data_IF_824646781800
#
_entry.id   IF_824646781800
#
_cell.length_a   1.000
_cell.length_b   1.000
_cell.length_c   1.000
_cell.angle_alpha   90.00
_cell.angle_beta   90.00
_cell.angle_gamma   90.00
#
_symmetry.space_group_name_H-M   'P 1'
#
loop_
_entity.id
_entity.type
_entity.pdbx_description
1 polymer ?
#
# COMPACT_ATOMS: atom_id res chain seq x y z
N UNK A 1 -0.69 -10.28 3.50
CA UNK A 1 -2.13 -11.22 4.81
C UNK A 1 -1.94 -9.94 5.90
N UNK A 2 -1.04 -9.80 6.80
CA UNK A 2 -1.15 -8.99 7.79
C UNK A 2 -1.81 -7.27 7.25
N UNK A 3 -0.36 -6.84 6.22
CA UNK A 3 -1.22 -5.29 5.83
C UNK A 3 -2.57 -5.41 5.59
N UNK A 4 -3.48 -5.91 4.78
CA UNK A 4 -4.76 -5.63 4.06
C UNK A 4 -6.04 -6.04 5.65
N UNK A 5 -5.15 -6.49 6.57
CA UNK A 5 -6.31 -6.43 8.21
C UNK A 5 -6.08 -4.65 8.53
N UNK A 6 -4.54 -4.50 8.79
CA UNK A 6 -4.42 -3.43 9.42
C UNK A 6 -5.00 -2.01 8.76
N UNK A 7 -4.16 -2.05 7.34
CA UNK A 7 -4.95 -1.03 6.82
C UNK A 7 -6.54 -0.41 6.92
N UNK A 8 -6.68 -1.73 6.10
CA UNK A 8 -8.65 -1.65 6.40
C UNK A 8 -8.86 -0.56 7.92
N UNK A 9 -8.47 -1.37 8.90
CA UNK A 9 -8.77 -1.14 10.31
C UNK A 9 -8.58 0.27 10.68
N UNK A 10 -7.32 0.47 9.90
CA UNK A 10 -6.91 2.66 10.21
C UNK A 10 -7.29 3.15 9.58
N UNK A 11 -8.17 2.49 8.30
CA UNK A 11 -8.82 3.48 6.96
C UNK A 11 -10.25 3.11 7.80
N UNK A 12 -10.75 2.78 8.61
CA UNK A 12 -12.44 2.43 8.67
C UNK A 12 -12.26 3.65 10.06
N UNK A 13 -11.52 3.90 10.85
CA UNK A 13 -11.37 4.87 11.82
C UNK A 13 -11.43 6.41 11.05
N UNK A 14 -10.15 6.61 10.38
CA UNK A 14 -9.74 7.54 9.61
C UNK A 14 -10.28 8.10 9.08
N UNK A 15 -11.36 7.53 8.29
CA UNK A 15 -12.40 8.05 7.36
C UNK A 15 -13.93 7.99 7.84
N UNK A 16 -13.74 8.14 9.42
CA UNK A 16 -15.32 8.27 9.95
C UNK A 16 -15.54 9.76 10.24
N UNK A 17 -14.09 10.59 9.81
CA UNK A 17 -14.46 11.89 9.79
C UNK A 17 -15.40 12.12 8.28
N UNK A 18 -15.31 11.73 7.89
CA UNK A 18 -16.41 12.02 6.72
C UNK A 18 -17.68 12.12 6.37
N UNK A 19 -18.49 13.16 6.91
CA UNK A 19 -19.73 12.90 7.39
C UNK A 19 -20.56 13.57 7.27
N UNK A 20 -19.94 14.67 6.31
CA UNK A 20 -20.91 15.60 5.24
C UNK A 20 -21.56 16.85 6.78
N UNK A 21 -20.91 17.20 7.58
CA UNK A 21 -21.12 17.83 8.93
C UNK A 21 -19.95 19.26 8.32
N UNK A 22 -19.07 18.89 8.38
CA UNK A 22 -18.10 19.94 8.64
C UNK A 22 -17.67 20.49 7.15
N UNK A 23 -17.32 19.45 6.51
CA UNK A 23 -17.05 19.33 4.92
C UNK A 23 -16.97 18.42 4.08
N UNK A 24 -17.20 18.40 2.88
CA UNK A 24 -16.99 17.59 1.54
C UNK A 24 -18.68 17.31 1.15
N UNK A 25 -18.88 15.96 0.61
CA UNK A 25 -20.29 15.70 -0.11
C UNK A 25 -21.02 15.78 1.15
N UNK A 26 -22.34 16.14 0.98
CA UNK A 26 -23.21 16.19 2.02
C UNK A 26 -24.38 15.69 1.02
N UNK A 27 -25.20 15.01 1.24
CA UNK A 27 -26.49 14.39 1.38
C UNK A 27 -27.46 15.13 1.14
N UNK A 28 -28.72 15.49 0.10
CA UNK A 28 -29.51 16.14 0.27
C UNK A 28 -31.13 16.20 0.99
N UNK A 29 -30.96 17.19 1.28
CA UNK A 29 -32.33 16.57 2.48
C UNK A 29 -32.70 15.37 3.41
N UNK A 30 -31.64 15.71 4.06
CA UNK A 30 -31.66 13.95 5.17
C UNK A 30 -33.04 14.53 6.02
N UNK A 31 -33.56 13.29 6.23
CA UNK A 31 -34.82 13.00 7.31
C UNK A 31 -33.92 13.68 8.62
N UNK A 32 -33.33 12.86 9.12
CA UNK A 32 -32.45 12.90 10.65
C UNK A 32 -30.84 12.75 10.25
N UNK A 33 -30.53 12.85 11.18
CA UNK A 33 -28.72 12.89 11.21
C UNK A 33 -28.26 11.37 10.91
N UNK A 34 -29.02 10.62 11.23
CA UNK A 34 -28.85 9.00 11.10
C UNK A 34 -28.46 8.97 9.27
N UNK A 35 -29.42 9.60 8.77
CA UNK A 35 -29.95 9.61 7.32
C UNK A 35 -29.36 10.22 6.70
N UNK A 36 -28.53 11.18 7.40
CA UNK A 36 -27.66 11.98 6.85
C UNK A 36 -26.03 11.35 6.65
N UNK A 37 -26.17 11.36 7.97
CA UNK A 37 -24.55 9.84 7.90
C UNK A 37 -24.10 9.19 6.71
N UNK A 38 -25.40 8.03 6.82
CA UNK A 38 -25.32 6.97 6.10
C UNK A 38 -25.48 7.49 4.37
N UNK A 39 -26.56 8.41 4.19
CA UNK A 39 -26.53 8.55 3.02
C UNK A 39 -25.00 8.98 2.44
N UNK A 40 -24.73 10.49 2.83
CA UNK A 40 -23.47 11.33 2.36
C UNK A 40 -22.34 10.14 2.33
N UNK A 41 -22.42 9.48 3.34
CA UNK A 41 -21.02 8.14 3.30
C UNK A 41 -21.63 7.13 2.05
N UNK A 42 -22.71 6.69 2.12
CA UNK A 42 -23.04 5.81 0.87
C UNK A 42 -22.84 6.07 -0.10
N UNK A 43 -23.13 7.33 -0.46
CA UNK A 43 -23.05 8.17 -2.20
C UNK A 43 -21.85 8.67 -2.13
N UNK A 44 -21.11 8.79 -1.64
CA UNK A 44 -19.95 9.51 -1.52
C UNK A 44 -18.68 8.67 -2.10
N UNK A 45 -18.64 7.46 -1.37
CA UNK A 45 -17.75 6.59 -1.48
C UNK A 45 -18.07 5.85 -2.26
N UNK A 46 -16.82 5.73 -2.56
CA UNK A 46 -16.28 4.32 -4.15
C UNK A 46 -16.61 3.08 -3.30
N UNK A 47 -16.79 1.98 -4.18
CA UNK A 47 -17.31 0.67 -3.68
C UNK A 47 -15.71 -0.03 -3.08
N UNK A 48 -14.53 0.29 -3.59
CA UNK A 48 -13.20 -0.19 -2.70
C UNK A 48 -13.22 0.70 -1.24
N UNK A 49 -13.83 1.79 -1.37
CA UNK A 49 -13.74 2.21 -0.21
C UNK A 49 -14.39 2.09 1.24
N UNK A 50 -15.59 1.66 0.58
CA UNK A 50 -17.29 0.87 1.34
C UNK A 50 -16.53 -0.28 1.99
N UNK A 51 -15.70 -1.42 0.63
CA UNK A 51 -15.43 -2.11 1.21
C UNK A 51 -14.43 -2.47 1.83
N UNK A 52 -12.94 -1.76 2.21
CA UNK A 52 -12.33 -1.03 3.33
C UNK A 52 -12.88 -0.68 4.45
N UNK A 53 -13.75 -0.09 4.97
CA UNK A 53 -14.71 0.38 5.60
C UNK A 53 -15.29 -0.35 6.21
N UNK A 54 -16.08 -1.68 5.61
CA UNK A 54 -16.68 -2.85 5.78
C UNK A 54 -15.80 -3.87 7.18
N UNK A 55 -14.83 -4.24 6.09
CA UNK A 55 -13.33 -5.06 6.55
C UNK A 55 -12.88 -4.36 7.91
N UNK A 56 -12.40 -3.16 7.75
CA UNK A 56 -11.95 -2.59 8.95
C UNK A 56 -12.97 -2.71 10.35
N UNK A 57 -14.24 -2.26 9.92
CA UNK A 57 -14.86 -1.92 11.05
C UNK A 57 -15.27 -3.67 11.83
N UNK A 58 -15.08 -4.74 10.94
CA UNK A 58 -15.43 -5.99 11.70
C UNK A 58 -13.93 -6.32 12.17
N UNK A 59 -12.97 -5.88 11.56
CA UNK A 59 -11.96 -6.20 12.34
C UNK A 59 -11.21 -5.54 13.33
N UNK A 60 -11.95 -4.79 13.41
CA UNK A 60 -11.94 -3.83 15.16
C UNK A 60 -13.69 -3.91 15.89
N UNK A 61 -14.04 -4.75 15.98
CA UNK A 61 -15.40 -4.96 16.27
C UNK A 61 -14.94 -6.11 17.38
N UNK A 62 -15.84 -6.02 18.30
CA UNK A 62 -15.57 -6.41 19.79
C UNK A 62 -16.07 -8.66 19.18
N UNK A 63 -15.34 -9.33 19.98
CA UNK A 63 -14.97 -10.70 19.93
C UNK A 63 -13.97 -10.87 18.41
N UNK A 64 -13.53 -10.01 17.69
CA UNK A 64 -12.98 -10.50 16.23
C UNK A 64 -11.33 -9.57 16.29
N UNK A 65 -11.22 -8.40 17.08
CA UNK A 65 -10.66 -7.73 17.66
C UNK A 65 -8.47 -8.15 17.81
N UNK A 66 -9.40 -9.28 18.63
CA UNK A 66 -7.74 -9.79 18.90
C UNK A 66 -7.99 -11.22 18.17
N UNK A 67 -8.30 -11.48 17.32
CA UNK A 67 -8.17 -12.66 16.23
C UNK A 67 -7.66 -11.99 14.89
N UNK A 68 -8.09 -10.90 14.71
CA UNK A 68 -7.72 -10.00 13.51
C UNK A 68 -6.71 -8.89 13.81
N UNK A 69 -7.15 -7.85 14.37
CA UNK A 69 -6.23 -6.70 14.27
C UNK A 69 -4.92 -6.42 15.28
N UNK A 70 -5.36 -7.78 16.53
CA UNK A 70 -4.01 -7.78 17.21
C UNK A 70 -3.26 -8.92 16.69
N UNK A 71 -3.72 -9.73 16.32
CA UNK A 71 -2.97 -10.99 15.46
C UNK A 71 -1.93 -9.99 14.37
N UNK A 72 -2.71 -9.25 13.93
CA UNK A 72 -1.70 -9.00 12.63
C UNK A 72 -0.91 -7.98 13.04
N UNK A 73 -1.30 -7.00 14.07
CA UNK A 73 0.13 -6.42 14.54
C UNK A 73 1.17 -6.99 15.03
N UNK A 74 1.00 -8.84 15.98
CA UNK A 74 2.23 -9.41 16.06
C UNK A 74 2.96 -9.82 14.85
N UNK A 75 2.10 -10.19 14.16
CA UNK A 75 3.05 -10.03 12.60
C UNK A 75 3.61 -9.23 12.39
N UNK A 76 3.16 -8.20 12.25
CA UNK A 76 3.66 -7.12 11.50
C UNK A 76 5.15 -6.52 12.31
N UNK A 77 4.91 -7.07 14.05
CA UNK A 77 6.36 -7.37 14.71
C UNK A 77 7.14 -7.82 14.23
N UNK A 78 6.89 -9.34 13.56
CA UNK A 78 7.69 -10.55 13.14
C UNK A 78 8.50 -9.90 11.94
N UNK A 79 7.83 -9.34 11.15
CA UNK A 79 8.20 -9.01 9.55
C UNK A 79 9.54 -7.67 9.49
N UNK A 80 8.81 -6.86 10.66
CA UNK A 80 9.87 -5.93 11.26
C UNK A 80 11.03 -6.60 11.45
N UNK A 81 11.38 -7.60 12.75
CA UNK A 81 12.02 -8.54 12.70
C UNK A 81 13.04 -9.40 11.66
N UNK A 82 12.47 -9.85 10.55
CA UNK A 82 12.97 -10.21 9.74
C UNK A 82 14.00 -9.10 8.89
N UNK A 83 13.05 -8.03 8.81
CA UNK A 83 14.51 -6.88 8.29
C UNK A 83 15.45 -6.58 8.93
N UNK A 84 15.08 -6.47 10.27
CA UNK A 84 15.71 -6.06 11.36
C UNK A 84 17.60 -6.62 11.09
N UNK A 85 16.97 -8.26 11.39
CA UNK A 85 18.48 -9.53 11.01
C UNK A 85 18.92 -9.85 9.51
N UNK A 86 17.76 -9.15 8.63
CA UNK A 86 18.84 -9.06 7.49
C UNK A 86 19.51 -8.18 7.32
N UNK A 87 19.27 -6.66 7.96
CA UNK A 87 19.93 -5.55 7.32
C UNK A 87 21.05 -5.70 8.58
N UNK A 88 21.02 -6.28 9.43
CA UNK A 88 22.28 -6.84 10.64
C UNK A 88 23.84 -7.26 9.77
N UNK A 89 23.32 -7.81 8.29
CA UNK A 89 23.98 -8.70 7.29
C UNK A 89 24.19 -7.61 6.32
N UNK A 90 23.85 -6.91 6.30
CA UNK A 90 23.71 -6.47 4.62
C UNK A 90 23.28 -4.60 4.87
N UNK A 91 23.88 -3.56 3.90
CA UNK A 91 23.37 -2.30 4.22
C UNK A 91 21.99 -2.17 3.67
N UNK A 92 21.99 -2.72 2.58
CA UNK A 92 20.49 -2.67 1.53
C UNK A 92 20.06 -4.20 1.40
N UNK A 93 18.53 -3.91 1.28
CA UNK A 93 18.16 -5.45 0.34
C UNK A 93 17.69 -5.00 -1.04
N UNK A 94 17.97 -5.76 -1.71
CA UNK A 94 17.14 -5.58 -3.19
C UNK A 94 16.84 -6.59 -3.72
N UNK A 95 15.50 -6.27 -4.68
CA UNK A 95 14.72 -7.00 -4.99
C UNK A 95 13.46 -6.32 -6.67
N UNK A 96 12.88 -7.03 -7.11
CA UNK A 96 11.81 -6.15 -8.10
C UNK A 96 10.97 -5.65 -7.00
N UNK A 97 10.96 -4.08 -7.86
CA UNK A 97 9.12 -3.47 -7.01
C UNK A 97 8.01 -4.41 -7.22
N UNK A 98 8.11 -4.73 -8.26
CA UNK A 98 6.17 -5.66 -8.78
C UNK A 98 6.51 -6.92 -9.22
N UNK A 99 5.84 -7.69 -9.27
CA UNK A 99 5.66 -8.83 -9.51
C UNK A 99 5.79 -9.15 -11.15
N UNK A 100 5.85 -8.26 -12.06
CA UNK A 100 5.27 -8.12 -13.00
C UNK A 100 5.59 -7.07 -13.82
N UNK A 101 5.19 -6.34 -15.23
CA UNK A 101 5.31 -5.23 -15.74
C UNK A 101 4.01 -4.46 -15.41
N UNK A 102 3.27 -3.56 -15.97
CA UNK A 102 2.14 -3.13 -15.67
C UNK A 102 1.22 -3.98 -16.66
N UNK A 103 0.08 -4.47 -15.60
CA UNK A 103 -1.18 -4.97 -16.49
C UNK A 103 -1.73 -4.15 -17.42
N UNK A 104 -2.68 -4.82 -18.11
CA UNK A 104 -3.28 -4.00 -18.86
C UNK A 104 -5.17 -3.07 -18.09
N UNK A 105 -5.44 -2.62 -18.55
CA UNK A 105 -6.67 -1.35 -17.81
C UNK A 105 -7.54 -2.81 -17.63
N UNK A 106 -8.14 -3.12 -16.38
CA UNK A 106 -9.46 -4.13 -17.14
C UNK A 106 -8.85 -5.21 -16.54
N UNK A 107 -7.90 -5.74 -16.19
CA UNK A 107 -7.34 -6.77 -15.95
C UNK A 107 -7.40 -7.86 -14.70
N UNK A 108 -7.09 -6.78 -13.95
CA UNK A 108 -7.64 -7.30 -12.39
C UNK A 108 -8.70 -6.84 -11.96
N UNK A 109 -9.76 -6.11 -12.49
CA UNK A 109 -10.62 -5.39 -11.89
C UNK A 109 -11.68 -6.53 -11.28
N UNK A 110 -11.68 -7.57 -12.03
CA UNK A 110 -12.62 -8.72 -11.67
C UNK A 110 -12.09 -9.72 -10.20
N UNK A 111 -11.44 -10.00 -10.19
CA UNK A 111 -10.33 -10.48 -8.58
C UNK A 111 -9.69 -8.98 -7.65
N UNK A 112 -10.25 -9.13 -6.65
CA UNK A 112 -9.79 -7.85 -6.10
C UNK A 112 -8.31 -8.32 -5.21
N UNK A 113 -8.22 -10.05 -5.10
CA UNK A 113 -7.06 -10.65 -4.54
C UNK A 113 -5.90 -10.91 -5.64
N UNK A 114 -5.91 -10.95 -7.21
CA UNK A 114 -5.43 -10.73 -7.64
C UNK A 114 -4.33 -8.80 -8.11
N UNK A 115 -5.02 -7.96 -7.51
CA UNK A 115 -5.02 -6.89 -7.00
C UNK A 115 -4.09 -6.96 -6.27
N UNK A 116 -4.25 -7.61 -5.22
CA UNK A 116 -3.38 -7.52 -4.22
C UNK A 116 -2.17 -8.18 -3.84
N UNK A 117 -1.69 -8.90 -5.01
CA UNK A 117 -0.64 -9.97 -5.21
C UNK A 117 0.50 -8.32 -5.73
N UNK A 118 -0.35 -7.46 -6.90
CA UNK A 118 0.65 -6.53 -7.06
C UNK A 118 1.76 -5.88 -6.08
N UNK A 119 1.02 -5.63 -5.17
CA UNK A 119 1.78 -5.37 -3.40
C UNK A 119 2.74 -6.02 -2.74
N UNK A 120 2.92 -7.44 -3.62
CA UNK A 120 3.50 -8.55 -2.75
C UNK A 120 5.13 -7.81 -1.82
N UNK A 121 5.85 -7.13 -2.78
CA UNK A 121 7.25 -6.65 -2.30
C UNK A 121 6.94 -5.95 -1.69
N UNK A 122 6.47 -4.69 -1.74
CA UNK A 122 6.07 -3.47 -1.51
C UNK A 122 5.35 -3.26 0.28
N UNK A 123 4.43 -3.80 0.41
CA UNK A 123 3.92 -3.91 1.87
C UNK A 123 4.83 -4.09 3.07
N UNK A 124 5.79 -5.10 2.33
CA UNK A 124 6.34 -5.15 3.57
C UNK A 124 7.36 -4.25 4.57
N UNK A 125 7.86 -3.49 3.52
CA UNK A 125 8.81 -2.05 3.82
C UNK A 125 7.70 -1.16 4.90
N UNK A 126 6.71 -1.30 4.45
CA UNK A 126 5.71 0.03 5.24
C UNK A 126 5.11 -0.70 6.68
N UNK A 127 5.21 -2.29 6.34
CA UNK A 127 4.86 -2.83 7.82
C UNK A 127 5.56 -3.05 8.54
N UNK A 128 7.23 -2.80 7.93
CA UNK A 128 8.29 -3.06 9.12
C UNK A 128 8.72 -1.47 9.26
N UNK A 129 7.98 -0.28 8.65
CA UNK A 129 8.51 0.92 8.98
C UNK A 129 9.71 1.60 8.49
N UNK A 130 10.71 0.93 7.30
CA UNK A 130 11.55 1.13 6.60
C UNK A 130 11.30 2.34 5.41
N UNK A 131 12.68 2.52 5.31
CA UNK A 131 12.41 3.46 3.74
C UNK A 131 12.71 2.62 2.62
N UNK A 132 12.40 2.90 1.86
CA UNK A 132 12.23 2.00 0.25
C UNK A 132 12.22 2.82 -0.62
N UNK A 133 13.01 2.78 -1.80
CA UNK A 133 13.19 3.37 -3.27
C UNK A 133 13.05 2.46 -4.54
N UNK A 134 11.54 3.30 -5.11
CA UNK A 134 11.88 1.97 -6.63
C UNK A 134 12.52 2.73 -7.76
N UNK A 135 13.09 2.40 -8.25
CA UNK A 135 14.06 2.92 -9.12
C UNK A 135 13.98 2.23 -10.81
N UNK A 136 14.31 2.89 -11.90
CA UNK A 136 13.87 1.98 -13.33
C UNK A 136 15.11 0.93 -13.54
N UNK A 137 14.60 -0.20 -13.80
CA UNK A 137 15.68 -1.34 -14.59
C UNK A 137 15.53 -1.31 -15.92
N UNK A 138 15.40 -2.64 -16.18
CA UNK A 138 15.57 -2.24 -17.94
C UNK A 138 13.85 -2.44 -18.76
N UNK A 139 13.69 -2.05 -20.31
CA UNK A 139 12.13 -2.69 -20.24
C UNK A 139 12.11 -3.74 -20.22
N UNK A 140 10.72 -4.60 -20.14
CA UNK A 140 10.59 -6.00 -20.19
C UNK A 140 9.25 -5.43 -21.48
N UNK A 141 9.28 -5.97 -22.40
CA UNK A 141 8.24 -5.84 -23.54
C UNK A 141 7.81 -4.48 -23.91
N UNK A 142 8.66 -3.31 -23.97
CA UNK A 142 8.36 -2.48 -24.35
C UNK A 142 7.80 -1.53 -22.96
N UNK A 143 7.64 -2.11 -21.81
CA UNK A 143 7.39 -1.54 -20.67
C UNK A 143 8.33 -1.31 -19.34
N UNK A 144 8.30 -0.37 -18.72
CA UNK A 144 9.16 0.05 -17.59
C UNK A 144 8.88 -1.25 -16.89
N UNK A 145 9.76 -1.97 -15.72
CA UNK A 145 9.86 -2.39 -15.30
C UNK A 145 10.86 -1.91 -13.66
N UNK A 146 11.12 -2.11 -12.40
CA UNK A 146 11.43 -1.61 -11.01
C UNK A 146 12.14 -2.54 -10.39
N UNK A 147 13.35 -1.71 -10.11
CA UNK A 147 13.98 -2.75 -8.39
C UNK A 147 13.76 -2.02 -7.49
N UNK A 148 13.30 -2.23 -6.61
CA UNK A 148 13.17 -1.82 -5.00
C UNK A 148 14.62 -1.97 -4.33
N UNK A 149 14.94 -1.06 -3.74
CA UNK A 149 16.06 -1.07 -2.70
C UNK A 149 15.49 -0.75 -1.19
N UNK A 150 15.98 -1.20 -0.30
CA UNK A 150 14.81 -0.79 0.99
C UNK A 150 16.18 -0.88 2.00
N UNK A 151 16.43 0.10 2.76
CA UNK A 151 17.52 0.11 4.17
C UNK A 151 17.26 0.55 5.56
N UNK A 152 17.38 0.53 6.10
CA UNK A 152 17.45 0.53 7.55
C UNK A 152 16.60 1.81 8.21
N UNK A 153 16.33 1.84 9.11
CA UNK A 153 15.15 3.26 9.37
C UNK A 153 16.64 4.24 9.17
N UNK A 154 16.00 5.49 8.62
CA UNK A 154 17.05 7.19 8.58
C UNK A 154 17.86 6.36 7.67
N UNK A 155 17.74 5.66 6.85
CA UNK A 155 18.94 4.92 5.54
C UNK A 155 18.77 5.52 4.09
N UNK A 156 18.43 6.81 4.09
CA UNK A 156 17.75 6.94 2.98
C UNK A 156 18.99 7.24 1.72
N UNK A 157 19.74 8.01 2.55
CA UNK A 157 21.45 8.79 1.82
C UNK A 157 22.01 7.44 1.72
N UNK A 158 22.02 5.78 1.91
CA UNK A 158 22.31 4.65 1.24
C UNK A 158 21.81 4.45 0.16
N UNK A 159 20.75 4.48 -0.03
CA UNK A 159 19.62 4.02 -0.70
C UNK A 159 19.66 4.73 -2.37
N UNK A 160 19.63 6.45 -1.67
CA UNK A 160 19.72 7.12 -3.25
C UNK A 160 21.22 6.99 -3.71
N UNK A 161 22.55 6.83 -2.65
CA UNK A 161 23.58 7.04 -3.55
C UNK A 161 23.71 5.58 -3.96
N UNK A 162 23.46 4.34 -3.84
CA UNK A 162 23.12 3.10 -4.61
C UNK A 162 22.38 3.03 -6.08
N UNK A 163 21.41 3.39 -5.88
CA UNK A 163 20.64 4.04 -7.17
C UNK A 163 21.31 5.04 -7.59
N UNK A 164 22.14 6.22 -7.35
CA UNK A 164 22.91 6.69 -8.10
C UNK A 164 24.24 5.94 -8.95
N UNK A 165 24.67 5.22 -8.17
CA UNK A 165 25.65 4.40 -8.91
C UNK A 165 25.21 3.31 -9.85
N UNK A 166 24.34 2.52 -9.93
CA UNK A 166 23.54 1.76 -10.70
C UNK A 166 22.86 2.87 -12.08
N UNK A 167 22.73 3.99 -12.28
CA UNK A 167 22.39 4.94 -12.70
C UNK A 167 23.55 5.27 -13.63
N UNK A 168 24.57 5.75 -12.78
CA UNK A 168 26.41 6.03 -13.64
C UNK A 168 26.66 4.45 -14.39
N UNK A 169 26.44 3.13 -14.13
CA UNK A 169 26.78 2.09 -14.82
C UNK A 169 25.46 1.56 -15.66
N UNK A 170 24.41 2.56 -16.17
CA UNK A 170 23.50 1.93 -16.94
C UNK A 170 22.76 3.00 -17.27
N UNK A 171 22.23 2.89 -18.17
CA UNK A 171 21.25 3.65 -18.90
C UNK A 171 19.67 3.71 -18.84
N UNK A 172 19.12 2.67 -18.17
CA UNK A 172 17.86 2.56 -17.81
C UNK A 172 17.22 3.49 -17.55
N UNK A 173 17.90 4.83 -16.49
CA UNK A 173 16.98 5.80 -16.60
C UNK A 173 16.70 7.20 -17.43
N UNK A 174 17.62 6.34 -18.52
CA UNK A 174 17.23 7.39 -19.51
C UNK A 174 15.91 6.90 -20.66
N UNK A 175 15.87 5.63 -20.49
CA UNK A 175 14.93 5.11 -21.36
C UNK A 175 13.57 5.32 -21.40
N UNK A 176 12.84 5.63 -22.34
CA UNK A 176 11.49 6.29 -22.57
C UNK A 176 11.08 5.46 -23.38
N UNK A 177 9.53 5.12 -23.28
CA UNK A 177 8.73 4.03 -23.98
C UNK A 177 8.68 4.75 -25.28
N UNK A 178 8.53 4.22 -26.58
CA UNK A 178 8.43 4.55 -27.82
C UNK A 178 7.76 5.16 -28.49
N UNK A 179 6.91 5.56 -27.64
CA UNK A 179 5.11 6.20 -27.68
C UNK A 179 4.80 7.61 -26.78
N UNK A 180 5.66 7.67 -26.18
CA UNK A 180 5.82 9.42 -25.67
C UNK A 180 6.16 10.42 -26.29
#
# INVERSE_FOLDING_TARGET
>A
PAYYVIAPAEASSNLSRFDGVRFGYRAEHPKDLTDLYERSRGEGFGSEVKRRILIGTYALSEGYYDAYYKKAQQIRRLIKQDFERALNQCDLLFGPTTPSTAFVIGEKTADPIAMYLEDIYTVATNMAGLPGGSFQAPLIDGLPSGYQLTGPAFGEGAILNAAHQIQTATDWHTLRPESL
#
